data_IF_761615262527
#
_entry.id   IF_761615262527
#
_cell.length_a   1.000
_cell.length_b   1.000
_cell.length_c   1.000
_cell.angle_alpha   90.00
_cell.angle_beta   90.00
_cell.angle_gamma   90.00
#
_symmetry.space_group_name_H-M   'P 1'
#
loop_
_entity.id
_entity.type
_entity.pdbx_description
1 polymer ?
#
# COMPACT_ATOMS: atom_id res chain seq x y z
N UNK A 1 26.58 3.70 -8.69
CA UNK A 1 27.51 3.54 -7.13
C UNK A 1 28.54 4.25 -6.86
N UNK A 2 28.49 5.68 -6.76
CA UNK A 2 29.77 6.41 -6.47
C UNK A 2 29.40 7.95 -5.98
N UNK A 3 28.27 8.37 -5.54
CA UNK A 3 27.74 9.16 -4.89
C UNK A 3 27.66 9.42 -3.31
N UNK A 4 27.47 7.84 -2.68
CA UNK A 4 27.44 7.48 -1.23
C UNK A 4 29.06 8.11 -0.34
N UNK A 5 29.60 7.77 -0.89
CA UNK A 5 31.24 7.95 -0.38
C UNK A 5 31.53 9.30 -0.74
N UNK A 6 31.71 10.17 -1.12
CA UNK A 6 32.03 11.53 -1.23
C UNK A 6 31.32 11.97 0.65
N UNK A 7 30.41 11.83 0.12
CA UNK A 7 29.62 12.89 1.41
C UNK A 7 30.28 11.83 2.80
N UNK A 8 30.54 11.03 3.35
CA UNK A 8 31.40 10.15 4.34
C UNK A 8 32.51 11.05 4.45
N UNK A 9 33.66 10.93 3.06
CA UNK A 9 34.75 11.80 3.49
C UNK A 9 34.58 13.28 3.71
N UNK A 10 33.62 13.64 3.54
CA UNK A 10 33.30 14.88 3.74
C UNK A 10 32.96 15.71 5.13
N UNK A 11 32.69 14.39 6.20
CA UNK A 11 32.55 14.80 7.32
C UNK A 11 33.45 14.37 8.23
N UNK A 12 34.51 13.75 7.64
CA UNK A 12 35.96 13.71 8.76
C UNK A 12 37.06 15.01 8.64
N UNK A 13 36.76 15.47 7.46
CA UNK A 13 37.80 16.75 6.77
C UNK A 13 37.58 18.29 8.15
N UNK A 14 36.33 18.12 8.99
CA UNK A 14 36.37 19.33 9.90
C UNK A 14 36.48 19.04 11.17
N UNK A 15 37.85 19.01 11.13
CA UNK A 15 38.67 18.63 12.61
C UNK A 15 38.38 20.35 13.64
N UNK A 16 38.14 21.48 12.70
CA UNK A 16 37.30 22.77 13.30
C UNK A 16 36.16 22.51 12.73
N UNK A 17 35.34 23.12 13.58
CA UNK A 17 33.53 22.90 13.52
C UNK A 17 33.35 24.16 12.66
N UNK A 18 32.10 23.63 11.73
CA UNK A 18 31.79 24.47 10.42
C UNK A 18 31.81 25.89 10.32
N UNK A 19 31.89 26.50 9.63
CA UNK A 19 31.92 27.94 9.78
C UNK A 19 30.08 28.15 9.91
N UNK A 20 30.32 29.05 10.55
CA UNK A 20 28.37 29.83 10.15
C UNK A 20 28.06 30.09 9.53
N UNK A 21 27.07 29.13 9.07
CA UNK A 21 26.04 28.98 7.88
C UNK A 21 26.10 27.67 7.25
N UNK A 22 27.07 26.92 7.70
CA UNK A 22 27.12 25.10 6.59
C UNK A 22 26.22 24.02 7.74
N UNK A 23 25.70 24.62 9.29
CA UNK A 23 25.13 23.36 9.98
C UNK A 23 23.74 23.78 9.31
N UNK A 24 23.05 25.27 8.78
CA UNK A 24 21.84 25.31 7.91
C UNK A 24 21.56 24.53 6.75
N UNK A 25 22.80 24.46 5.96
CA UNK A 25 22.83 24.11 4.68
C UNK A 25 22.68 22.28 4.73
N UNK A 26 23.26 21.76 5.85
CA UNK A 26 22.93 20.00 6.54
C UNK A 26 21.80 20.47 6.93
N UNK A 27 21.46 20.95 7.47
CA UNK A 27 19.80 20.97 7.78
C UNK A 27 18.68 21.14 7.10
N UNK A 28 19.01 22.02 6.37
CA UNK A 28 18.09 21.96 4.72
C UNK A 28 18.26 20.78 3.98
N UNK A 29 19.60 19.91 3.57
CA UNK A 29 19.88 19.12 2.66
C UNK A 29 19.73 17.88 3.57
N UNK A 30 19.48 17.40 4.96
CA UNK A 30 18.24 16.52 5.82
C UNK A 30 17.16 16.30 5.80
N UNK A 31 16.48 18.16 5.42
CA UNK A 31 14.82 17.82 5.09
C UNK A 31 14.89 17.75 4.00
N UNK A 32 15.59 18.25 3.16
CA UNK A 32 14.96 17.32 1.49
C UNK A 32 14.72 15.68 1.26
N UNK A 33 15.44 15.48 2.73
CA UNK A 33 15.17 13.36 2.52
C UNK A 33 14.40 13.15 3.43
N UNK A 34 13.32 14.22 4.30
CA UNK A 34 12.87 14.04 5.06
C UNK A 34 11.68 14.03 4.35
N UNK A 35 11.43 15.28 3.53
CA UNK A 35 10.13 15.45 2.64
C UNK A 35 9.09 14.82 1.42
N UNK A 36 9.89 13.08 1.57
CA UNK A 36 9.12 12.25 1.13
C UNK A 36 7.37 12.03 1.70
N UNK A 37 7.65 12.26 2.91
CA UNK A 37 6.35 11.83 3.42
C UNK A 37 5.80 12.90 4.12
N UNK A 38 5.44 14.33 3.43
CA UNK A 38 4.39 15.55 3.77
C UNK A 38 3.07 14.78 3.94
N UNK A 39 2.35 14.93 5.44
CA UNK A 39 0.72 14.34 5.19
C UNK A 39 0.18 15.69 4.69
N UNK A 40 -0.58 15.32 2.74
CA UNK A 40 -1.42 16.02 2.87
C UNK A 40 -2.69 16.20 3.35
N UNK A 41 -3.27 17.12 4.12
CA UNK A 41 -4.33 17.30 4.99
C UNK A 41 -5.76 17.67 3.89
N UNK A 42 -6.09 16.66 3.49
CA UNK A 42 -7.44 16.90 2.79
C UNK A 42 -8.48 16.56 3.87
N UNK A 43 -8.91 17.98 4.23
CA UNK A 43 -10.68 17.85 5.03
C UNK A 43 -11.50 17.37 4.53
N UNK A 44 -11.61 16.50 5.52
CA UNK A 44 -13.28 16.10 4.42
C UNK A 44 -14.31 16.15 5.24
N UNK A 45 -15.72 16.37 5.10
CA UNK A 45 -16.27 16.44 6.26
C UNK A 45 -16.92 15.70 6.60
N UNK A 46 -16.81 15.89 7.58
CA UNK A 46 -17.58 14.28 8.79
C UNK A 46 -18.75 14.05 8.66
N UNK A 47 -19.47 13.13 7.89
CA UNK A 47 -20.59 13.00 8.47
C UNK A 47 -21.78 13.00 7.26
N UNK A 48 -21.38 12.68 5.61
CA UNK A 48 -21.95 12.67 4.66
C UNK A 48 -22.79 11.25 4.54
N UNK A 49 -24.15 11.20 5.15
CA UNK A 49 -25.02 9.87 5.36
C UNK A 49 -25.09 9.58 3.57
N UNK A 50 -24.72 8.75 2.89
CA UNK A 50 -25.35 8.42 1.12
C UNK A 50 -26.52 9.07 1.41
N UNK A 51 -27.10 9.68 0.60
CA UNK A 51 -28.36 9.98 -0.12
C UNK A 51 -28.76 8.77 -0.54
N UNK A 52 -29.97 8.19 -0.86
CA UNK A 52 -30.61 7.13 -1.15
C UNK A 52 -31.08 7.06 -2.67
N UNK A 53 -30.47 8.01 -3.05
CA UNK A 53 -30.35 8.24 -4.64
C UNK A 53 -28.47 7.99 -5.25
N UNK A 54 -27.70 7.80 -4.20
CA UNK A 54 -26.78 7.63 -5.08
C UNK A 54 -26.33 6.21 -4.64
N UNK A 55 -26.77 5.61 -3.68
CA UNK A 55 -27.23 4.23 -3.20
C UNK A 55 -27.86 3.35 -4.66
N UNK A 56 -28.53 4.24 -4.96
CA UNK A 56 -29.45 3.74 -6.01
C UNK A 56 -28.31 3.77 -7.70
N UNK A 57 -27.19 4.83 -8.06
CA UNK A 57 -26.88 4.46 -8.91
C UNK A 57 -25.80 3.67 -9.12
N UNK A 58 -25.41 3.57 -7.62
CA UNK A 58 -24.14 2.26 -7.24
C UNK A 58 -24.72 1.22 -7.63
N UNK A 59 -26.00 0.37 -7.25
CA UNK A 59 -26.73 -0.48 -7.50
C UNK A 59 -27.33 -0.68 -9.11
N UNK A 60 -27.43 0.59 -9.37
CA UNK A 60 -27.57 -0.24 -10.74
C UNK A 60 -26.13 0.24 -12.03
N UNK A 61 -24.91 -0.20 -10.94
CA UNK A 61 -23.52 -0.34 -12.02
C UNK A 61 -23.18 -2.10 -12.38
N UNK A 62 -24.20 -2.44 -13.06
CA UNK A 62 -23.84 -3.80 -13.96
C UNK A 62 -22.10 -4.01 -13.88
N UNK A 63 -21.79 -3.19 -13.35
CA UNK A 63 -19.79 -4.06 -13.51
C UNK A 63 -19.66 -3.80 -12.28
N UNK A 64 -20.18 -3.74 -11.01
CA UNK A 64 -19.42 -4.21 -9.50
C UNK A 64 -19.82 -5.00 -9.20
N UNK A 65 -20.44 -6.05 -9.56
CA UNK A 65 -21.24 -7.54 -9.95
C UNK A 65 -19.84 -8.57 -10.69
N UNK A 66 -19.47 -7.52 -11.25
CA UNK A 66 -17.76 -8.47 -12.23
C UNK A 66 -16.88 -8.37 -11.79
N UNK A 67 -16.02 -9.50 -11.63
CA UNK A 67 -15.16 -10.01 -11.56
C UNK A 67 -13.73 -8.98 -11.51
N UNK A 68 -12.86 -8.21 -10.91
CA UNK A 68 -11.64 -7.25 -11.42
C UNK A 68 -10.85 -8.12 -12.01
N UNK A 69 -11.01 -9.84 -11.55
CA UNK A 69 -10.02 -10.67 -12.10
C UNK A 69 -10.01 -11.80 -12.65
N UNK A 70 -9.40 -12.36 -13.19
CA UNK A 70 -9.55 -13.67 -13.65
C UNK A 70 -9.28 -14.69 -13.00
N UNK A 71 -9.86 -15.55 -12.21
CA UNK A 71 -9.17 -16.86 -11.60
C UNK A 71 -8.66 -17.91 -12.28
N UNK A 72 -7.23 -18.16 -11.99
CA UNK A 72 -6.57 -18.92 -13.32
C UNK A 72 -6.22 -20.46 -12.07
N UNK A 73 -4.91 -20.64 -12.22
CA UNK A 73 -4.41 -22.31 -11.41
C UNK A 73 -4.39 -22.24 -9.86
N UNK A 74 -5.10 -23.17 -9.32
CA UNK A 74 -5.41 -23.04 -7.96
C UNK A 74 -3.00 -23.44 -7.31
N UNK A 75 -2.83 -22.89 -6.24
CA UNK A 75 -1.58 -22.76 -5.88
C UNK A 75 -1.58 -23.79 -4.19
N UNK A 76 -0.96 -23.96 -3.15
CA UNK A 76 -0.73 -24.04 -2.65
C UNK A 76 -1.25 -22.97 -1.25
N UNK A 77 -1.21 -21.81 -1.88
CA UNK A 77 -1.53 -20.47 -1.09
C UNK A 77 -2.95 -19.76 -1.52
N UNK A 78 -3.53 -20.48 -2.45
CA UNK A 78 -4.70 -19.70 -2.98
C UNK A 78 -4.80 -19.96 -4.37
N UNK A 79 -4.86 -19.06 -5.25
CA UNK A 79 -5.42 -18.61 -6.81
C UNK A 79 -4.45 -18.03 -7.42
N UNK A 80 -3.94 -18.53 -8.43
CA UNK A 80 -3.45 -17.44 -9.56
C UNK A 80 -4.53 -16.36 -10.10
N UNK A 81 -3.98 -14.82 -10.22
CA UNK A 81 -4.98 -14.44 -10.73
C UNK A 81 -4.77 -13.42 -12.16
N UNK A 82 -5.47 -13.27 -12.74
CA UNK A 82 -5.44 -12.31 -14.22
C UNK A 82 -6.39 -11.43 -13.96
N UNK A 83 -5.79 -10.06 -14.12
CA UNK A 83 -6.48 -8.58 -14.30
C UNK A 83 -7.58 -8.57 -15.04
N UNK A 84 -8.72 -8.32 -15.38
CA UNK A 84 -9.74 -7.80 -16.61
C UNK A 84 -9.17 -6.33 -16.52
N UNK A 85 -8.06 -5.94 -17.14
CA UNK A 85 -7.78 -5.13 -17.51
C UNK A 85 -8.30 -3.63 -17.53
N UNK A 86 -9.67 -3.65 -18.68
CA UNK A 86 -10.94 -2.97 -18.91
C UNK A 86 -11.84 -2.60 -17.59
N UNK A 87 -12.12 -3.62 -16.72
CA UNK A 87 -13.06 -3.62 -15.88
C UNK A 87 -12.34 -2.68 -14.87
N UNK A 88 -10.71 -3.56 -14.46
CA UNK A 88 -10.32 -2.37 -13.32
C UNK A 88 -9.60 -1.28 -13.40
N UNK A 89 -9.46 -1.16 -14.67
CA UNK A 89 -9.37 0.51 -15.13
C UNK A 89 -10.46 1.31 -14.76
N UNK A 90 -11.56 1.09 -14.99
CA UNK A 90 -12.97 1.48 -14.65
C UNK A 90 -13.18 1.91 -13.35
N UNK A 91 -12.62 1.07 -12.39
CA UNK A 91 -12.88 1.28 -10.79
C UNK A 91 -11.99 2.13 -10.49
N UNK A 92 -10.64 2.34 -11.31
CA UNK A 92 -9.84 3.12 -10.66
C UNK A 92 -10.42 4.48 -11.11
N UNK A 93 -11.10 4.71 -12.10
CA UNK A 93 -11.17 6.10 -12.88
C UNK A 93 -12.10 6.43 -12.02
N UNK A 94 -13.76 5.53 -11.40
CA UNK A 94 -14.30 6.37 -10.29
C UNK A 94 -13.60 6.04 -9.31
N UNK A 95 -12.81 5.47 -8.56
CA UNK A 95 -12.55 5.82 -7.40
C UNK A 95 -11.49 7.15 -7.23
N UNK A 96 -10.87 7.57 -8.35
CA UNK A 96 -10.11 8.89 -8.60
C UNK A 96 -11.21 9.96 -8.71
N UNK A 97 -12.24 10.07 -9.14
CA UNK A 97 -13.21 11.10 -8.96
C UNK A 97 -13.79 10.87 -7.63
N UNK A 98 -14.40 10.26 -6.94
CA UNK A 98 -14.64 9.72 -5.67
C UNK A 98 -14.13 8.70 -5.11
N UNK A 99 -12.92 8.77 -3.87
CA UNK A 99 -12.70 7.97 -3.23
C UNK A 99 -13.63 7.13 -2.05
N UNK A 100 -15.06 7.79 -1.70
CA UNK A 100 -15.73 7.01 -1.17
C UNK A 100 -16.62 5.71 -1.67
N UNK A 101 -16.39 5.68 -3.04
CA UNK A 101 -16.69 4.43 -3.87
C UNK A 101 -15.54 3.25 -2.80
N UNK A 102 -14.51 3.24 -2.99
CA UNK A 102 -13.78 2.45 -1.87
C UNK A 102 -14.28 2.12 -0.65
N UNK A 103 -15.01 2.71 -0.02
CA UNK A 103 -15.69 1.91 1.11
C UNK A 103 -16.66 1.23 1.03
N UNK A 104 -17.22 1.44 -0.34
CA UNK A 104 -18.66 1.02 -0.52
C UNK A 104 -18.37 -0.85 -1.66
N UNK A 105 -17.28 -0.92 -2.02
CA UNK A 105 -16.48 -2.21 -2.44
C UNK A 105 -16.75 -3.29 -1.79
N UNK A 106 -16.92 -4.45 -2.41
CA UNK A 106 -17.34 -5.67 -1.30
C UNK A 106 -15.57 -5.68 -0.80
N UNK A 107 -15.18 -6.32 0.08
CA UNK A 107 -14.31 -6.49 0.68
C UNK A 107 -13.19 -7.21 -0.58
N UNK A 108 -13.62 -8.79 -0.84
CA UNK A 108 -13.09 -9.14 -1.88
C UNK A 108 -12.80 -8.13 -3.36
N UNK A 109 -13.61 -7.46 -3.64
CA UNK A 109 -13.31 -6.52 -4.80
C UNK A 109 -12.46 -5.81 -4.58
N UNK A 110 -12.48 -5.25 -3.17
CA UNK A 110 -11.12 -4.41 -2.98
C UNK A 110 -10.15 -5.47 -2.85
N UNK A 111 -9.85 -6.50 -2.17
CA UNK A 111 -8.59 -7.31 -2.42
C UNK A 111 -8.47 -7.63 -3.72
N UNK A 112 -9.28 -7.87 -5.21
CA UNK A 112 -8.91 -8.25 -6.14
C UNK A 112 -8.63 -6.95 -6.66
N UNK A 113 -8.89 -5.93 -6.48
CA UNK A 113 -8.61 -4.48 -7.16
C UNK A 113 -6.82 -4.49 -6.47
N UNK A 114 -6.62 -4.82 -5.61
CA UNK A 114 -5.03 -4.66 -5.50
C UNK A 114 -4.33 -5.66 -5.53
N UNK A 115 -5.19 -7.20 -5.91
CA UNK A 115 -4.02 -8.13 -6.38
C UNK A 115 -3.58 -7.61 -8.27
N UNK A 116 -4.98 -6.56 -9.08
CA UNK A 116 -4.76 -6.48 -9.89
C UNK A 116 -4.17 -5.12 -10.10
N UNK A 117 -3.40 -4.65 -9.22
CA UNK A 117 -2.90 -3.30 -8.86
C UNK A 117 -1.40 -4.46 -8.73
N UNK A 118 -1.26 -4.93 -8.41
CA UNK A 118 0.09 -5.79 -7.97
C UNK A 118 0.66 -6.34 -9.58
N UNK A 119 -0.20 -6.80 -10.23
CA UNK A 119 0.56 -7.67 -11.37
C UNK A 119 0.14 -6.72 -12.69
N UNK A 120 -0.31 -5.17 -12.53
CA UNK A 120 -0.36 -4.22 -13.59
C UNK A 120 1.12 -3.74 -12.90
N UNK A 121 1.70 -3.69 -12.10
CA UNK A 121 2.39 -3.12 -11.30
C UNK A 121 4.57 -4.19 -12.00
N UNK A 122 3.79 -5.27 -12.39
CA UNK A 122 4.74 -6.04 -12.97
C UNK A 122 5.12 -7.32 -12.24
N UNK A 123 4.43 -7.63 -11.41
CA UNK A 123 4.66 -9.47 -10.15
C UNK A 123 4.18 -10.11 -11.25
N UNK A 124 4.56 -11.28 -11.52
CA UNK A 124 4.06 -12.27 -12.70
C UNK A 124 3.70 -12.93 -12.11
N UNK A 125 3.71 -13.57 -11.04
CA UNK A 125 2.88 -14.25 -9.69
C UNK A 125 1.83 -13.59 -8.65
N UNK A 126 0.40 -13.35 -9.37
CA UNK A 126 -0.13 -12.94 -8.38
C UNK A 126 -1.13 -13.85 -7.54
N UNK A 127 -1.38 -14.17 -6.26
CA UNK A 127 -2.01 -15.28 -5.94
C UNK A 127 -3.45 -14.27 -4.89
N UNK A 128 -4.51 -14.50 -5.40
CA UNK A 128 -5.45 -14.29 -4.11
C UNK A 128 -5.60 -15.32 -3.29
N UNK A 129 -5.65 -15.36 -1.44
CA UNK A 129 -5.75 -16.11 -0.63
C UNK A 129 -6.89 -17.03 -0.17
N UNK A 130 -7.28 -18.28 0.25
CA UNK A 130 -8.71 -18.23 0.27
C UNK A 130 -9.39 -17.39 1.99
N UNK A 131 -10.31 -17.14 1.88
CA UNK A 131 -11.47 -16.38 2.72
C UNK A 131 -11.19 -17.09 4.78
N UNK A 132 -10.18 -18.12 4.36
CA UNK A 132 -9.94 -18.62 5.93
C UNK A 132 -8.49 -19.48 5.67
N UNK A 133 -8.47 -19.26 6.79
CA UNK A 133 -7.32 -20.31 7.20
C UNK A 133 -5.90 -19.66 6.14
N UNK A 134 -5.64 -18.24 5.72
CA UNK A 134 -4.84 -17.87 5.52
C UNK A 134 -3.85 -17.07 6.12
N UNK A 135 -3.90 -17.25 7.41
CA UNK A 135 -3.46 -16.21 8.68
C UNK A 135 -3.17 -14.48 8.31
N UNK A 136 -4.13 -14.20 7.38
CA UNK A 136 -4.91 -12.69 7.31
C UNK A 136 -3.77 -12.05 6.20
N UNK A 137 -3.20 -13.13 5.03
CA UNK A 137 -2.73 -12.25 3.94
C UNK A 137 -3.59 -12.44 3.58
N UNK A 138 -4.04 -11.58 2.36
CA UNK A 138 -4.97 -11.69 1.50
C UNK A 138 -4.78 -11.38 -0.09
N UNK A 139 -3.46 -10.49 -0.20
CA UNK A 139 -2.94 -11.22 -1.42
C UNK A 139 -1.57 -11.58 -1.50
N UNK A 140 -0.85 -12.57 -2.27
CA UNK A 140 0.67 -13.00 -2.37
C UNK A 140 1.04 -12.30 -3.92
N UNK A 141 1.89 -11.81 -4.09
CA UNK A 141 2.73 -11.03 -5.08
C UNK A 141 4.18 -11.25 -5.30
N UNK A 142 4.34 -12.60 -6.24
CA UNK A 142 5.95 -12.79 -6.51
C UNK A 142 6.65 -12.08 -7.71
N UNK A 143 7.81 -11.36 -7.95
CA UNK A 143 8.19 -11.28 -9.45
C UNK A 143 9.53 -12.39 -9.26
N UNK A 144 9.50 -12.31 -10.12
CA UNK A 144 10.81 -13.25 -10.83
C UNK A 144 12.33 -12.51 -10.96
N UNK A 145 13.12 -13.32 -11.22
CA UNK A 145 14.76 -13.20 -12.02
C UNK A 145 15.63 -12.88 -11.22
N UNK A 146 16.49 -12.18 -11.30
CA UNK A 146 17.91 -11.70 -10.44
C UNK A 146 16.80 -10.73 -9.73
N UNK A 147 17.01 -11.51 -8.00
CA UNK A 147 16.96 -10.37 -7.20
C UNK A 147 15.03 -10.89 -6.68
N UNK A 148 14.65 -11.82 -6.74
CA UNK A 148 13.50 -12.23 -6.71
C UNK A 148 12.88 -11.60 -5.52
N UNK A 149 11.43 -11.31 -5.39
CA UNK A 149 10.69 -10.69 -4.24
C UNK A 149 9.43 -11.36 -3.93
N UNK A 150 9.03 -11.83 -2.92
CA UNK A 150 7.74 -12.41 -2.43
C UNK A 150 7.14 -11.34 -1.50
N UNK A 151 6.11 -11.10 -1.85
CA UNK A 151 5.23 -9.86 -0.61
C UNK A 151 4.50 -10.46 -0.29
N UNK A 152 3.78 -10.60 0.81
CA UNK A 152 2.63 -11.03 1.91
C UNK A 152 1.80 -9.76 1.66
N UNK A 153 0.28 -9.48 1.41
CA UNK A 153 -0.71 -8.51 1.76
C UNK A 153 -1.46 -8.78 2.62
N UNK A 154 -1.86 -7.98 3.48
CA UNK A 154 -3.46 -7.81 4.07
C UNK A 154 -3.66 -6.75 3.89
N UNK A 155 -5.68 -6.95 3.29
CA UNK A 155 -5.96 -5.79 2.91
C UNK A 155 -7.16 -5.29 3.49
N UNK A 156 -7.52 -4.16 4.31
CA UNK A 156 -7.94 -4.30 5.19
C UNK A 156 -9.25 -3.09 4.66
N UNK A 157 -10.45 -3.39 4.27
CA UNK A 157 -11.55 -2.07 3.81
C UNK A 157 -12.37 -1.50 5.74
N UNK A 158 -11.69 -0.16 5.88
CA UNK A 158 -12.14 0.33 7.05
C UNK A 158 -13.09 1.20 6.70
N UNK A 159 -14.17 1.95 7.48
CA UNK A 159 -14.22 3.18 7.45
C UNK A 159 -13.64 4.22 7.31
N UNK A 160 -14.19 5.64 6.85
CA UNK A 160 -12.87 6.75 7.20
C UNK A 160 -12.36 6.98 8.49
N UNK A 161 -14.04 6.35 9.39
CA UNK A 161 -13.42 7.16 10.61
C UNK A 161 -12.62 5.95 11.39
N UNK A 162 -12.64 4.84 11.06
CA UNK A 162 -11.95 4.17 11.74
C UNK A 162 -10.67 3.75 11.43
N UNK A 163 -9.83 4.28 12.04
CA UNK A 163 -8.08 4.21 11.47
C UNK A 163 -7.87 2.09 11.74
N UNK A 164 -6.41 1.87 11.27
CA UNK A 164 -6.15 0.26 11.83
C UNK A 164 -6.20 0.27 12.87
N UNK A 165 -6.11 -0.54 13.75
CA UNK A 165 -5.93 -1.12 15.03
C UNK A 165 -4.41 -1.23 14.17
N UNK A 166 -3.69 -1.41 15.88
CA UNK A 166 -2.54 -1.84 15.94
C UNK A 166 -2.01 -3.32 15.83
N UNK A 167 -3.06 -4.24 16.58
CA UNK A 167 -3.03 -5.78 16.13
C UNK A 167 -3.09 -6.30 14.88
N UNK A 168 -3.65 -5.11 13.61
CA UNK A 168 -4.05 -5.79 12.34
C UNK A 168 -2.23 -5.38 12.35
N UNK A 169 -1.54 -4.52 11.81
CA UNK A 169 0.13 -4.24 11.94
C UNK A 169 0.80 -5.52 12.43
N UNK A 170 0.93 -5.34 14.28
CA UNK A 170 1.72 -7.07 14.62
C UNK A 170 1.43 -8.02 14.22
N UNK A 171 -0.12 -8.19 13.51
CA UNK A 171 -0.75 -9.35 13.24
C UNK A 171 -0.01 -10.44 12.03
N UNK A 172 0.38 -8.92 11.19
CA UNK A 172 0.67 -9.10 10.22
C UNK A 172 2.76 -9.72 9.94
N UNK A 173 3.14 -8.62 10.99
CA UNK A 173 4.67 -8.78 11.23
C UNK A 173 4.88 -10.41 11.65
N UNK A 174 3.70 -10.82 12.60
CA UNK A 174 4.29 -12.31 13.08
C UNK A 174 4.17 -13.28 11.61
N UNK A 175 3.02 -12.76 10.81
CA UNK A 175 2.78 -13.98 9.87
C UNK A 175 4.44 -13.92 9.03
N UNK A 176 5.11 -12.39 8.58
CA UNK A 176 6.07 -12.36 7.81
C UNK A 176 7.25 -12.58 8.55
N UNK A 177 7.24 -12.83 9.90
CA UNK A 177 8.66 -13.53 10.60
C UNK A 177 8.78 -15.16 10.97
N UNK A 178 7.15 -15.95 10.41
CA UNK A 178 7.32 -17.23 10.32
C UNK A 178 7.29 -17.63 8.72
N UNK A 179 6.96 -16.64 7.62
CA UNK A 179 7.12 -16.71 6.60
C UNK A 179 8.44 -16.71 6.03
N UNK A 180 9.65 -17.42 6.14
CA UNK A 180 10.92 -16.71 5.73
C UNK A 180 11.31 -16.76 4.46
N UNK A 181 10.20 -17.09 3.52
CA UNK A 181 10.52 -16.85 2.06
C UNK A 181 9.69 -15.32 1.50
N UNK A 182 9.06 -14.62 2.76
CA UNK A 182 8.54 -13.41 2.20
C UNK A 182 9.68 -12.42 2.53
N UNK A 183 9.58 -11.23 1.10
CA UNK A 183 10.37 -10.45 1.36
C UNK A 183 10.55 -9.19 2.09
N UNK A 184 9.07 -8.82 2.21
CA UNK A 184 8.33 -7.70 2.44
C UNK A 184 6.88 -8.04 2.82
N UNK A 185 6.12 -7.88 4.30
CA UNK A 185 5.24 -7.46 4.54
C UNK A 185 4.10 -5.98 3.62
N UNK A 186 3.35 -6.03 3.30
CA UNK A 186 2.42 -4.42 2.98
C UNK A 186 1.17 -4.90 3.87
N UNK A 187 0.50 -3.42 4.12
CA UNK A 187 -0.93 -3.31 4.73
C UNK A 187 -1.50 -2.78 3.97
N UNK A 188 -2.39 -2.84 3.31
CA UNK A 188 -2.91 -1.79 2.32
C UNK A 188 -4.45 -1.86 3.19
N UNK A 189 -4.90 -0.26 3.16
CA UNK A 189 -6.44 0.32 3.78
C UNK A 189 -6.89 0.93 2.94
N UNK A 190 -8.24 1.50 2.88
CA UNK A 190 -8.98 2.39 2.36
C UNK A 190 -8.95 3.94 3.41
N UNK A 191 -8.69 3.12 4.84
CA UNK A 191 -8.90 4.31 5.74
C UNK A 191 -7.38 4.61 6.28
N UNK A 192 -7.12 4.75 7.32
CA UNK A 192 -5.72 5.37 7.61
C UNK A 192 -4.83 4.41 8.85
N UNK A 193 -3.81 4.79 8.77
CA UNK A 193 -2.64 4.39 10.19
C UNK A 193 -3.22 4.94 11.20
N UNK A 194 -2.54 4.81 12.45
CA UNK A 194 -2.63 5.57 13.63
C UNK A 194 -1.14 5.93 13.55
N UNK A 195 -1.31 7.73 14.31
CA UNK A 195 -0.49 8.48 13.84
C UNK A 195 1.27 7.80 14.96
N UNK A 196 2.32 8.09 14.26
CA UNK A 196 3.89 7.54 14.27
C UNK A 196 3.36 6.24 14.37
N UNK A 197 2.90 5.17 14.14
CA UNK A 197 2.92 3.57 13.93
C UNK A 197 4.40 3.21 13.32
N UNK A 198 5.01 4.30 12.78
CA UNK A 198 6.46 3.83 12.38
C UNK A 198 7.88 4.22 13.00
N UNK A 199 7.37 4.62 14.05
CA UNK A 199 8.27 5.37 15.11
C UNK A 199 8.06 4.29 16.22
N UNK A 200 6.78 3.18 16.35
CA UNK A 200 6.87 2.23 17.15
C UNK A 200 8.18 1.65 17.48
N UNK A 201 8.49 1.19 19.12
CA UNK A 201 10.05 0.64 19.13
C UNK A 201 10.27 -0.57 18.32
N UNK A 202 9.42 -1.90 17.77
CA UNK A 202 9.50 -2.77 17.48
C UNK A 202 9.02 -2.81 15.81
N UNK A 203 8.24 -1.67 15.53
CA UNK A 203 8.06 -1.84 13.96
C UNK A 203 8.86 -0.75 13.12
N UNK A 204 9.79 0.05 14.08
CA UNK A 204 10.84 1.19 13.13
C UNK A 204 11.41 0.42 12.34
N UNK A 205 12.45 -0.78 12.71
CA UNK A 205 13.44 -1.16 12.51
C UNK A 205 13.01 -2.12 11.36
N UNK A 206 11.66 -2.46 11.06
CA UNK A 206 11.19 -3.03 9.95
C UNK A 206 10.97 -2.09 8.74
N UNK A 207 10.87 -0.38 8.30
CA UNK A 207 10.25 0.12 7.95
C UNK A 207 11.64 0.72 6.97
N UNK A 208 11.59 0.93 5.54
CA UNK A 208 11.03 0.65 4.51
C UNK A 208 10.70 -0.66 4.41
N UNK A 209 11.92 -1.49 4.69
CA UNK A 209 12.25 -2.39 3.55
C UNK A 209 11.56 -3.94 3.64
N UNK A 210 11.05 -3.85 4.87
CA UNK A 210 10.34 -5.19 5.62
C UNK A 210 8.87 -5.21 5.57
N UNK A 211 8.55 -3.92 6.19
CA UNK A 211 7.32 -3.97 6.58
C UNK A 211 6.64 -2.18 5.79
N UNK A 212 5.63 -2.41 5.05
CA UNK A 212 5.17 -1.13 3.87
C UNK A 212 3.51 -1.14 4.39
N UNK A 213 3.67 0.15 4.59
CA UNK A 213 1.78 0.76 5.32
C UNK A 213 1.09 1.49 4.13
N UNK A 214 0.07 1.28 3.23
CA UNK A 214 -0.31 1.65 2.20
C UNK A 214 -1.71 2.21 2.53
N UNK A 215 -2.08 3.59 2.79
CA UNK A 215 -3.56 4.28 3.21
C UNK A 215 -4.57 4.86 1.86
N UNK A 216 -5.66 4.93 2.37
CA UNK A 216 -6.29 5.37 0.97
C UNK A 216 -5.81 6.50 -0.09
N UNK A 217 -4.90 7.61 0.34
CA UNK A 217 -4.33 8.92 -0.31
C UNK A 217 -3.05 7.44 -1.42
N UNK A 218 -2.34 6.98 -0.58
CA UNK A 218 -1.45 6.52 -0.87
C UNK A 218 -1.79 5.05 -2.04
N UNK A 219 -2.62 4.60 -1.79
CA UNK A 219 -3.25 3.69 -2.61
C UNK A 219 -3.75 3.84 -4.14
N UNK A 220 -4.61 5.35 -3.64
CA UNK A 220 -5.19 5.65 -4.90
C UNK A 220 -4.10 6.28 -6.02
N UNK A 221 -3.44 6.95 -5.01
CA UNK A 221 -1.97 7.58 -6.00
C UNK A 221 -1.39 6.36 -6.83
N UNK A 222 -1.53 5.74 -6.04
CA UNK A 222 -0.73 4.05 -6.59
C UNK A 222 -1.40 3.59 -7.92
N UNK A 223 -2.62 3.37 -7.58
CA UNK A 223 -3.80 2.56 -8.87
C UNK A 223 -3.56 3.88 -10.18
N UNK A 224 -3.77 5.25 -9.70
CA UNK A 224 -3.33 6.15 -10.55
C UNK A 224 -2.28 6.18 -11.35
N UNK A 225 -1.35 6.15 -11.12
CA UNK A 225 -0.21 5.46 -11.78
C UNK A 225 0.07 4.27 -12.47
N UNK A 226 -0.61 3.51 -12.13
CA UNK A 226 -1.33 2.16 -13.03
C UNK A 226 -2.16 2.43 -13.77
N UNK A 227 -2.46 3.15 -13.79
CA UNK A 227 -3.67 3.54 -14.75
C UNK A 227 -3.42 4.07 -15.98
N UNK A 228 -2.45 5.08 -15.88
CA UNK A 228 -1.40 5.69 -17.17
C UNK A 228 -1.02 5.02 -17.73
N UNK A 229 -0.23 3.88 -17.24
CA UNK A 229 0.92 2.99 -18.03
C UNK A 229 0.19 1.87 -18.82
#
# INVERSE_FOLDING_TARGET
MKDVSAAFVALEELRGGPPAGTLTAIVEALAISSTKYAPVNYDYPDDEVISAEDQAALDGLPLLSQSIVERREKTKDGTLIKVVGPIWGRIVDILRTDWNAAYQLPPERFEELVAGAFEREGYHDVILTPRSGDCGRDVIAVRRGVGSIKIITSVKRYAANRKVPHDDIRALVGVLNCEQDASKGMLVTTSRFPARIEQERFLAPLFPHRLELMDGPQLLKWLCRLRRN
#
